data_IF_846285023027
#
_entry.id   IF_846285023027
#
_cell.length_a   1.000
_cell.length_b   1.000
_cell.length_c   1.000
_cell.angle_alpha   90.00
_cell.angle_beta   90.00
_cell.angle_gamma   90.00
#
_symmetry.space_group_name_H-M   'P 1'
#
loop_
_entity.id
_entity.type
_entity.pdbx_description
1 polymer ?
#
# COMPACT_ATOMS: atom_id res chain seq x y z
N UNK A 1 7.36 -1.32 -5.43
CA UNK A 1 6.62 -1.88 -6.40
C UNK A 1 5.65 -2.32 -6.44
N UNK A 2 4.78 -3.16 -5.09
CA UNK A 2 3.39 -3.17 -4.77
C UNK A 2 2.56 -2.14 -5.34
N UNK A 3 2.79 -0.68 -5.83
CA UNK A 3 1.43 0.36 -6.40
C UNK A 3 2.26 0.27 -7.90
N UNK A 4 3.35 -0.90 -8.49
CA UNK A 4 3.57 -0.66 -10.00
C UNK A 4 2.53 0.08 -11.13
N UNK A 5 1.11 -0.92 -10.72
CA UNK A 5 -0.23 -0.37 -11.18
C UNK A 5 -0.58 0.81 -11.35
N UNK A 6 -0.38 1.65 -10.56
CA UNK A 6 -0.72 3.21 -10.21
C UNK A 6 -0.22 3.79 -11.68
N UNK A 7 1.85 3.34 -12.47
CA UNK A 7 2.26 3.83 -13.18
C UNK A 7 1.86 3.67 -14.51
N UNK A 8 1.39 2.38 -14.40
CA UNK A 8 0.64 1.75 -15.50
C UNK A 8 -0.78 2.25 -16.31
N UNK A 9 -1.27 2.79 -15.07
CA UNK A 9 -2.79 3.90 -15.17
C UNK A 9 -2.54 4.94 -15.41
N UNK A 10 -1.18 5.62 -14.91
CA UNK A 10 -0.94 6.74 -15.26
C UNK A 10 -0.48 6.95 -16.90
N UNK A 11 -0.05 6.04 -17.14
CA UNK A 11 0.97 5.84 -18.60
C UNK A 11 -0.36 6.07 -19.65
N UNK A 12 -1.33 4.90 -19.37
CA UNK A 12 -2.50 4.37 -20.06
C UNK A 12 -3.76 5.47 -20.16
N UNK A 13 -4.09 5.45 -18.96
CA UNK A 13 -4.91 5.72 -18.57
C UNK A 13 -5.19 7.13 -17.48
N UNK A 14 -4.57 8.27 -17.94
CA UNK A 14 -4.31 9.29 -16.95
C UNK A 14 -5.58 9.64 -16.52
N UNK A 15 -6.40 10.25 -17.88
CA UNK A 15 -7.52 11.00 -17.35
C UNK A 15 -8.41 10.00 -16.67
N UNK A 16 -8.85 9.20 -16.48
CA UNK A 16 -9.32 7.80 -15.34
C UNK A 16 -8.50 8.21 -14.36
N UNK A 17 -7.59 7.70 -14.18
CA UNK A 17 -6.60 7.67 -12.78
C UNK A 17 -6.87 9.55 -12.19
N UNK A 18 -6.89 10.12 -12.65
CA UNK A 18 -7.01 11.93 -12.42
C UNK A 18 -8.67 12.19 -11.79
N UNK A 19 -9.78 10.59 -12.36
CA UNK A 19 -10.91 11.05 -11.93
C UNK A 19 -10.88 10.80 -10.77
N UNK A 20 -10.41 8.67 -11.08
CA UNK A 20 -10.65 8.18 -9.86
C UNK A 20 -10.01 8.59 -8.29
N UNK A 21 -8.44 9.32 -8.34
CA UNK A 21 -8.14 9.93 -7.08
C UNK A 21 -8.73 11.27 -6.88
N UNK A 22 -9.66 11.97 -7.42
CA UNK A 22 -10.57 13.10 -7.05
C UNK A 22 -11.65 12.60 -6.62
N UNK A 23 -12.26 11.01 -7.17
CA UNK A 23 -13.34 10.80 -6.63
C UNK A 23 -13.30 10.03 -5.14
N UNK A 24 -12.18 9.53 -4.90
CA UNK A 24 -11.36 8.81 -3.70
C UNK A 24 -11.62 9.82 -2.47
N UNK A 25 -10.73 11.38 -2.90
CA UNK A 25 -10.41 12.16 -1.99
C UNK A 25 -12.19 12.90 -1.77
N UNK A 26 -13.21 12.91 -2.30
CA UNK A 26 -13.97 13.93 -2.79
C UNK A 26 -15.15 12.75 -1.48
N UNK A 27 -15.31 11.57 -1.52
CA UNK A 27 -15.55 10.68 -0.88
C UNK A 27 -15.13 9.94 0.20
N UNK A 28 -14.02 10.12 0.54
CA UNK A 28 -13.32 9.99 1.52
C UNK A 28 -12.91 8.21 1.39
N UNK A 29 -12.86 7.70 0.95
CA UNK A 29 -12.74 6.19 0.19
C UNK A 29 -11.49 5.70 -0.28
N UNK A 30 -10.56 5.00 -0.31
CA UNK A 30 -9.52 4.40 -0.78
C UNK A 30 -9.37 4.15 -1.65
N UNK A 31 -8.18 4.96 -2.88
CA UNK A 31 -8.01 4.46 -4.34
C UNK A 31 -8.12 3.51 -5.10
N UNK A 32 -8.16 2.19 -4.66
CA UNK A 32 -8.57 1.23 -5.30
C UNK A 32 -10.29 1.07 -5.38
N UNK A 33 -10.41 1.91 -4.38
CA UNK A 33 -12.27 1.39 -4.22
C UNK A 33 -12.34 2.93 -5.80
N UNK A 34 -11.70 2.90 -5.63
CA UNK A 34 -12.55 4.14 -6.93
C UNK A 34 -11.95 3.94 -8.31
N UNK A 35 -10.52 3.08 -7.97
CA UNK A 35 -10.26 2.53 -9.30
C UNK A 35 -11.17 1.52 -9.55
N UNK A 36 -11.79 1.09 -9.13
CA UNK A 36 -12.68 -0.44 -9.21
C UNK A 36 -13.78 -0.16 -10.40
N UNK A 37 -14.05 1.33 -8.98
CA UNK A 37 -15.25 1.88 -10.20
C UNK A 37 -15.14 2.45 -11.36
N UNK A 38 -13.92 2.69 -11.90
CA UNK A 38 -13.61 3.78 -12.64
C UNK A 38 -13.11 2.54 -14.10
N UNK A 39 -12.59 1.51 -13.78
CA UNK A 39 -11.44 0.86 -14.87
C UNK A 39 -12.20 -0.77 -14.71
N UNK A 40 -13.08 -1.12 -13.43
CA UNK A 40 -13.17 -2.69 -13.25
C UNK A 40 -12.02 -3.18 -12.52
N UNK A 41 -11.14 -2.67 -12.37
CA UNK A 41 -10.04 -3.42 -11.59
C UNK A 41 -9.25 -2.03 -10.78
N UNK A 42 -8.17 -2.49 -9.59
CA UNK A 42 -7.36 -1.73 -9.45
C UNK A 42 -5.60 -1.90 -9.58
N UNK A 43 -5.21 -0.86 -9.16
CA UNK A 43 -3.72 -0.83 -9.24
C UNK A 43 -3.33 -1.83 -9.28
N UNK A 44 -3.23 -2.56 -7.73
CA UNK A 44 -2.78 -3.42 -7.11
C UNK A 44 -3.05 -4.70 -8.35
N UNK A 45 -4.35 -4.99 -8.93
CA UNK A 45 -4.78 -6.47 -9.83
C UNK A 45 -3.71 -6.05 -10.71
N UNK A 46 -3.36 -4.72 -11.25
CA UNK A 46 -2.67 -4.63 -12.46
C UNK A 46 -0.80 -4.66 -12.12
N UNK A 47 -0.75 -4.52 -11.03
CA UNK A 47 0.72 -4.43 -10.65
C UNK A 47 1.57 -6.01 -10.72
N UNK A 48 0.11 -6.49 -10.25
CA UNK A 48 0.12 -8.36 -9.94
C UNK A 48 0.24 -8.94 -11.26
N UNK A 49 -0.49 -8.38 -12.64
CA UNK A 49 -0.79 -9.20 -14.01
C UNK A 49 1.10 -8.65 -14.33
N UNK A 50 1.71 -7.14 -14.16
CA UNK A 50 2.42 -6.52 -14.91
C UNK A 50 3.89 -7.23 -13.89
N UNK A 51 3.66 -7.74 -12.80
CA UNK A 51 4.95 -8.73 -11.80
C UNK A 51 4.71 -10.01 -12.66
N UNK A 52 3.74 -10.55 -12.77
CA UNK A 52 3.88 -11.91 -13.77
C UNK A 52 4.10 -11.99 -15.20
N UNK A 53 3.72 -11.09 -15.76
CA UNK A 53 4.56 -10.48 -17.18
C UNK A 53 5.69 -10.50 -17.09
N UNK A 54 6.37 -9.78 -16.07
CA UNK A 54 7.98 -9.76 -15.69
C UNK A 54 8.91 -10.83 -15.59
N UNK A 55 7.73 -12.00 -15.37
CA UNK A 55 8.81 -13.17 -14.60
C UNK A 55 9.23 -13.35 -13.14
N UNK A 56 8.57 -12.36 -12.42
CA UNK A 56 8.94 -11.99 -10.90
C UNK A 56 8.18 -13.89 -10.54
N UNK A 57 9.03 -14.09 -9.31
CA UNK A 57 8.12 -15.52 -8.39
C UNK A 57 6.77 -14.79 -7.81
N UNK A 58 5.98 -16.00 -8.02
CA UNK A 58 4.76 -15.96 -7.63
C UNK A 58 4.64 -15.27 -6.24
N UNK A 59 4.80 -15.50 -5.03
CA UNK A 59 4.86 -14.61 -3.77
C UNK A 59 5.20 -13.01 -4.12
N UNK A 60 6.17 -12.87 -5.04
CA UNK A 60 6.04 -11.37 -5.18
C UNK A 60 5.06 -10.48 -5.57
N UNK A 61 4.59 -11.86 -6.97
CA UNK A 61 2.96 -11.18 -7.21
C UNK A 61 1.63 -11.23 -6.68
N UNK A 62 2.24 -12.14 -5.92
CA UNK A 62 0.91 -12.63 -4.50
C UNK A 62 0.47 -10.51 -3.76
N UNK A 63 2.21 -10.65 -3.17
CA UNK A 63 2.17 -9.79 -2.38
C UNK A 63 1.78 -8.23 -3.13
N UNK A 64 2.44 -8.14 -4.39
CA UNK A 64 1.77 -6.93 -5.29
C UNK A 64 0.41 -6.70 -5.71
N UNK A 65 -0.43 -8.31 -5.66
CA UNK A 65 -1.91 -8.14 -6.09
C UNK A 65 -3.32 -8.10 -5.02
N UNK A 66 -2.43 -8.51 -3.74
CA UNK A 66 -3.41 -9.10 -2.72
C UNK A 66 -3.39 -7.57 -1.29
N UNK A 67 -2.42 -6.56 -1.67
CA UNK A 67 -1.94 -6.00 -0.25
C UNK A 67 -3.18 -5.38 0.11
N UNK A 68 -4.01 -4.88 -0.75
CA UNK A 68 -5.07 -4.45 -0.23
C UNK A 68 -6.67 -5.38 0.16
N UNK A 69 -6.52 -6.73 -0.14
CA UNK A 69 -7.09 -7.34 0.11
C UNK A 69 -6.26 -9.22 0.68
N UNK A 70 -5.78 -8.90 1.81
CA UNK A 70 -5.04 -9.89 1.76
C UNK A 70 -5.50 -11.17 2.24
N UNK A 71 -7.11 -11.01 2.38
CA UNK A 71 -7.61 -12.20 2.70
C UNK A 71 -7.71 -13.29 1.27
N UNK A 72 -7.59 -12.75 0.33
CA UNK A 72 -7.19 -13.69 -1.23
C UNK A 72 -6.07 -14.00 -1.24
N UNK A 73 -4.80 -13.67 -0.94
CA UNK A 73 -3.75 -13.91 -0.68
C UNK A 73 -2.65 -14.72 -0.01
N UNK A 74 -3.51 -14.72 1.13
CA UNK A 74 -2.97 -15.53 2.47
C UNK A 74 -3.17 -16.82 2.05
N UNK A 75 -2.20 -18.30 3.03
CA UNK A 75 -1.63 -17.95 3.69
C UNK A 75 0.15 -17.44 3.23
N UNK A 76 0.26 -16.41 2.05
CA UNK A 76 1.78 -15.98 1.75
C UNK A 76 2.51 -15.23 2.36
N UNK A 77 3.69 -14.90 2.93
CA UNK A 77 3.84 -14.35 4.26
C UNK A 77 4.07 -12.76 3.17
N UNK A 78 4.50 -12.76 2.07
CA UNK A 78 4.44 -11.08 1.58
C UNK A 78 3.77 -10.94 1.44
N UNK A 79 2.36 -11.48 1.54
CA UNK A 79 1.01 -10.51 1.45
C UNK A 79 0.39 -9.91 2.62
N UNK A 80 0.70 -10.55 3.23
CA UNK A 80 1.02 -10.31 5.20
C UNK A 80 1.83 -8.93 5.62
N UNK A 81 2.95 -8.90 4.61
CA UNK A 81 4.04 -8.18 4.91
C UNK A 81 3.93 -6.70 4.46
N UNK A 82 3.38 -6.94 3.23
CA UNK A 82 3.10 -5.57 2.45
C UNK A 82 2.25 -4.92 2.98
N UNK A 83 1.14 -5.49 2.88
CA UNK A 83 -0.37 -5.06 3.52
C UNK A 83 -0.04 -4.53 5.17
N UNK A 84 0.51 -4.64 6.11
CA UNK A 84 0.95 -4.66 7.60
C UNK A 84 1.94 -3.00 7.22
N UNK A 85 2.75 -3.16 6.35
CA UNK A 85 3.98 -2.43 6.52
C UNK A 85 3.43 -0.97 5.69
N UNK A 86 2.09 -1.30 4.72
CA UNK A 86 1.43 0.00 3.75
C UNK A 86 0.66 0.47 5.00
N UNK A 87 0.10 -0.35 5.79
CA UNK A 87 -1.04 -0.07 6.85
C UNK A 87 -0.50 1.24 8.04
N UNK A 88 0.93 0.76 8.36
CA UNK A 88 1.99 1.34 9.08
C UNK A 88 2.45 2.77 8.23
N UNK A 89 2.55 2.52 7.37
CA UNK A 89 3.34 3.87 6.47
C UNK A 89 1.95 5.08 6.43
N UNK A 90 1.26 4.68 6.41
CA UNK A 90 -0.38 5.68 6.56
C UNK A 90 -0.42 5.94 7.49
N UNK A 91 -0.90 5.20 9.01
CA UNK A 91 -0.93 5.62 10.28
C UNK A 91 0.00 6.25 10.58
N UNK A 92 1.62 6.22 10.19
CA UNK A 92 2.11 6.72 10.57
C UNK A 92 2.71 7.86 9.86
N UNK A 93 1.92 8.11 8.67
CA UNK A 93 1.96 9.17 8.02
C UNK A 93 3.69 9.73 7.15
N UNK A 94 4.30 7.97 7.06
CA UNK A 94 5.38 8.45 6.80
C UNK A 94 5.85 9.02 5.22
N UNK A 95 4.79 9.13 4.28
CA UNK A 95 4.91 9.47 2.99
C UNK A 95 4.85 11.00 2.99
N UNK A 96 4.47 11.50 4.27
CA UNK A 96 3.68 12.90 4.03
C UNK A 96 2.66 13.19 3.07
N UNK A 97 1.80 12.70 2.68
CA UNK A 97 0.48 12.11 1.66
C UNK A 97 -0.35 13.06 2.16
N UNK A 98 -1.30 14.26 1.71
CA UNK A 98 -2.35 15.08 1.75
C UNK A 98 -3.21 14.72 2.37
N UNK A 99 -3.16 13.36 1.91
CA UNK A 99 -4.57 12.49 2.67
C UNK A 99 -3.88 10.88 3.03
N UNK A 100 -3.81 10.59 4.36
CA UNK A 100 -3.46 9.71 4.23
C UNK A 100 -4.40 8.54 5.09
N UNK A 101 -5.48 7.75 4.03
CA UNK A 101 -6.31 7.37 4.64
C UNK A 101 -5.59 5.80 5.72
N UNK A 102 -6.11 6.10 6.91
CA UNK A 102 -5.47 4.45 7.85
C UNK A 102 -6.44 3.33 7.62
N UNK A 103 -6.46 2.68 6.55
CA UNK A 103 -6.49 1.31 6.12
C UNK A 103 -6.87 0.41 7.64
N UNK A 104 -7.72 -0.31 7.38
CA UNK A 104 -8.15 -1.50 8.49
C UNK A 104 -6.73 -2.57 8.30
N UNK A 105 -6.26 -2.93 9.50
CA UNK A 105 -4.93 -3.52 9.54
C UNK A 105 -5.27 -4.92 10.06
N UNK A 106 -5.21 -6.32 9.04
CA UNK A 106 -5.59 -7.53 8.87
C UNK A 106 -5.06 -8.46 10.28
N UNK A 107 -5.63 -8.71 11.04
CA UNK A 107 -5.46 -9.52 12.31
C UNK A 107 -4.87 -11.28 12.19
N UNK A 108 -5.41 -11.67 10.96
CA UNK A 108 -4.69 -12.71 10.42
C UNK A 108 -3.07 -12.51 9.81
N UNK A 109 -2.97 -11.20 8.93
CA UNK A 109 -1.75 -11.29 8.98
C UNK A 109 -0.66 -11.06 9.60
N UNK A 110 -1.37 -9.99 11.13
CA UNK A 110 -0.16 -9.90 11.98
C UNK A 110 0.09 -10.91 13.04
N UNK A 111 -1.14 -12.06 12.71
CA UNK A 111 -1.03 -13.36 13.34
C UNK A 111 0.02 -14.14 12.59
N UNK A 112 0.54 -14.20 11.18
CA UNK A 112 0.95 -14.57 10.58
C UNK A 112 2.40 -14.13 10.74
N UNK A 113 2.51 -13.17 10.98
CA UNK A 113 3.82 -12.13 11.19
C UNK A 113 4.32 -12.40 12.74
N UNK A 114 3.65 -12.75 13.53
CA UNK A 114 3.81 -13.19 14.63
C UNK A 114 4.03 -11.43 15.43
N UNK A 115 3.16 -10.59 14.97
CA UNK A 115 3.31 -9.23 15.55
C UNK A 115 2.74 -8.96 16.79
N UNK A 116 3.02 -8.46 18.09
CA UNK A 116 2.26 -8.66 19.42
C UNK A 116 2.55 -6.98 19.50
N UNK A 117 1.04 -6.17 19.44
CA UNK A 117 0.77 -5.19 20.23
C UNK A 117 0.77 -4.77 21.16
N UNK A 118 1.89 -5.32 22.24
CA UNK A 118 2.41 -5.21 23.55
C UNK A 118 3.33 -3.26 23.83
N UNK A 119 3.69 -3.63 24.94
CA UNK A 119 4.21 -2.37 25.37
C UNK A 119 5.65 -1.94 24.63
N UNK A 120 6.17 -3.08 24.51
CA UNK A 120 7.06 -2.05 23.68
C UNK A 120 6.71 -1.41 21.99
N UNK A 121 5.79 -1.48 21.80
CA UNK A 121 4.99 -0.38 19.98
C UNK A 121 5.34 0.36 19.70
N UNK A 122 5.33 1.14 20.84
CA UNK A 122 5.60 2.77 21.04
C UNK A 122 7.02 2.85 20.63
N UNK A 123 7.87 2.37 21.35
CA UNK A 123 9.18 2.57 21.30
C UNK A 123 9.75 2.07 19.74
N UNK A 124 8.96 1.00 19.12
CA UNK A 124 9.17 0.52 18.19
C UNK A 124 8.78 1.26 16.82
N UNK A 125 7.55 1.98 17.11
CA UNK A 125 7.23 2.60 15.82
C UNK A 125 7.77 4.04 16.22
N UNK A 126 8.49 4.70 17.01
CA UNK A 126 9.31 6.01 17.47
C UNK A 126 10.50 5.82 16.95
N UNK A 127 11.16 4.50 16.68
CA UNK A 127 12.50 4.01 15.84
C UNK A 127 12.00 4.35 14.69
N UNK A 128 10.85 3.44 14.33
CA UNK A 128 10.61 3.49 12.52
C UNK A 128 10.72 5.32 11.76
N UNK A 129 9.64 6.11 12.78
CA UNK A 129 9.67 7.34 12.38
C UNK A 129 10.43 7.93 12.21
N UNK A 130 11.88 7.66 13.42
CA UNK A 130 12.96 8.61 13.70
C UNK A 130 13.76 8.24 12.40
N UNK A 131 13.86 6.82 12.01
CA UNK A 131 14.53 6.44 10.94
C UNK A 131 13.78 7.12 9.19
N UNK A 132 12.70 7.16 9.30
CA UNK A 132 12.15 7.34 8.14
C UNK A 132 12.80 8.86 7.59
N UNK A 133 11.98 9.50 8.84
CA UNK A 133 12.21 11.18 8.71
C UNK A 133 13.80 11.36 8.26
N UNK A 134 15.17 10.75 8.99
CA UNK A 134 16.50 10.88 8.45
C UNK A 134 16.50 10.52 6.89
N UNK A 135 15.94 9.29 6.56
CA UNK A 135 15.97 8.53 5.05
C UNK A 135 15.40 9.86 3.93
N UNK A 136 14.46 10.05 4.53
CA UNK A 136 13.98 11.60 3.77
C UNK A 136 14.20 12.50 3.98
N UNK A 137 14.93 13.10 5.16
CA UNK A 137 15.36 14.33 5.26
C UNK A 137 15.78 14.99 3.69
N UNK A 138 16.78 14.29 2.87
CA UNK A 138 16.89 15.07 1.65
C UNK A 138 15.94 15.63 0.60
N UNK A 139 14.54 15.12 0.82
CA UNK A 139 13.93 14.78 -0.47
C UNK A 139 12.29 15.38 0.06
N UNK A 140 12.73 16.37 1.70
CA UNK A 140 11.47 17.31 2.34
C UNK A 140 11.63 18.90 1.79
N UNK A 141 10.60 19.23 1.47
CA UNK A 141 11.18 20.56 1.29
C UNK A 141 11.60 21.56 2.28
N UNK A 142 11.90 22.41 2.40
CA UNK A 142 12.80 23.57 3.39
C UNK A 142 13.71 22.83 4.18
N UNK A 143 14.25 22.00 3.97
CA UNK A 143 15.70 21.41 4.72
C UNK A 143 16.93 22.43 4.32
#
# INVERSE_FOLDING_TARGET
LHDIGQLWLQRFEPAGLQWALRNAESQGVEIDVAEREVFGVDHATIGGWLARAWGLSEPICQGVQYHHVPQDGLPEPLVALVHVSEVLNHALNLSHARTSHVRWISEDCCTLLGMDWGDDTQGLLGRIEARSRHAFAPYLPGA
#
